data_IF_651509160585
#
_entry.id   IF_651509160585
#
_cell.length_a   1.000
_cell.length_b   1.000
_cell.length_c   1.000
_cell.angle_alpha   90.00
_cell.angle_beta   90.00
_cell.angle_gamma   90.00
#
_symmetry.space_group_name_H-M   'P 1'
#
loop_
_entity.id
_entity.type
_entity.pdbx_description
1 polymer ?
#
# COMPACT_ATOMS: atom_id res chain seq x y z
N UNK A 1 -7.28 -7.22 -12.13
CA UNK A 1 -7.37 -7.33 -10.74
C UNK A 1 -8.06 -6.17 -10.24
N UNK A 2 -9.18 -6.99 -9.18
CA UNK A 2 -10.05 -5.60 -9.19
C UNK A 2 -9.85 -5.13 -7.88
N UNK A 3 -10.59 -3.42 -8.24
CA UNK A 3 -10.59 -2.51 -7.20
C UNK A 3 -11.24 -3.38 -5.80
N UNK A 4 -11.96 -3.78 -5.59
CA UNK A 4 -12.69 -4.08 -4.07
C UNK A 4 -11.89 -5.04 -3.39
N UNK A 5 -10.68 -5.35 -3.79
CA UNK A 5 -9.45 -6.53 -3.65
C UNK A 5 -9.00 -5.18 -2.12
N UNK A 6 -8.49 -4.00 -3.01
CA UNK A 6 -7.56 -3.27 -2.28
C UNK A 6 -8.34 -2.50 -1.34
N UNK A 7 -10.00 -2.02 -1.47
CA UNK A 7 -10.94 -1.83 -0.79
C UNK A 7 -11.09 -2.40 0.81
N UNK A 8 -11.33 -3.32 0.49
CA UNK A 8 -11.99 -4.37 1.25
C UNK A 8 -10.60 -4.87 2.04
N UNK A 9 -9.17 -4.90 2.16
CA UNK A 9 -8.67 -5.11 2.96
C UNK A 9 -8.26 -3.96 3.49
N UNK A 10 -8.09 -2.90 2.87
CA UNK A 10 -7.90 -1.31 3.79
C UNK A 10 -8.88 -1.61 4.89
N UNK A 11 -10.19 -2.10 4.70
CA UNK A 11 -11.48 -2.27 5.43
C UNK A 11 -11.16 -3.23 6.79
N UNK A 12 -10.18 -3.86 6.47
CA UNK A 12 -10.24 -5.29 7.53
C UNK A 12 -9.04 -4.99 8.21
N UNK A 13 -7.88 -4.13 7.91
CA UNK A 13 -7.05 -4.27 8.57
C UNK A 13 -6.59 -2.72 9.08
N UNK A 14 -5.32 -2.65 10.36
CA UNK A 14 -5.43 -1.60 10.87
C UNK A 14 -3.93 -0.68 10.32
N UNK A 15 -3.21 -1.00 9.50
CA UNK A 15 -2.39 -0.96 8.74
C UNK A 15 -2.80 -0.01 8.19
N UNK A 16 -1.52 0.68 7.07
CA UNK A 16 -1.47 1.11 5.79
C UNK A 16 -1.08 -0.06 5.02
N UNK A 17 -2.19 0.19 3.57
CA UNK A 17 -2.25 -1.12 2.73
C UNK A 17 -1.02 -0.38 0.99
N UNK A 18 -0.41 -1.11 1.01
CA UNK A 18 0.65 -0.84 -0.71
C UNK A 18 0.21 -1.46 -1.52
N UNK A 19 -0.54 -1.02 -2.83
CA UNK A 19 -1.22 -1.82 -3.26
C UNK A 19 -0.30 -1.74 -4.96
N UNK A 20 0.37 -2.69 -5.24
CA UNK A 20 1.53 -3.10 -6.59
C UNK A 20 0.08 -3.75 -7.76
N UNK A 21 0.34 -2.48 -8.67
CA UNK A 21 -0.65 -3.25 -9.94
C UNK A 21 0.30 -4.11 -10.46
N UNK A 22 0.01 -5.08 -11.24
CA UNK A 22 0.72 -6.24 -12.02
C UNK A 22 0.61 -6.00 -13.43
N UNK A 23 1.72 -6.31 -14.08
CA UNK A 23 1.39 -6.16 -15.99
C UNK A 23 0.82 -7.31 -15.51
N UNK A 24 1.18 -8.33 -15.74
CA UNK A 24 0.65 -9.49 -15.66
C UNK A 24 -0.50 -10.10 -14.97
N UNK A 25 -1.43 -10.91 -15.79
CA UNK A 25 -2.76 -11.42 -14.16
C UNK A 25 -3.72 -11.89 -15.53
N UNK A 26 -4.86 -12.42 -14.90
CA UNK A 26 -5.77 -13.12 -15.73
C UNK A 26 -6.52 -11.91 -16.79
N UNK A 27 -6.97 -12.75 -17.80
CA UNK A 27 -6.60 -11.78 -19.56
C UNK A 27 -7.45 -10.81 -18.99
N UNK A 28 -7.02 -9.49 -20.09
CA UNK A 28 -7.98 -8.23 -19.67
C UNK A 28 -6.99 -7.47 -18.95
N UNK A 29 -5.46 -7.56 -18.35
CA UNK A 29 -4.79 -6.86 -17.73
C UNK A 29 -4.04 -5.43 -18.46
N UNK A 30 -3.76 -5.47 -19.60
CA UNK A 30 -3.49 -4.34 -20.39
C UNK A 30 -2.26 -4.19 -19.96
N UNK A 31 -1.41 -4.96 -19.77
CA UNK A 31 -0.32 -4.37 -19.47
C UNK A 31 0.38 -4.10 -17.95
N UNK A 32 -0.86 -4.04 -17.25
CA UNK A 32 -0.94 -3.92 -15.91
C UNK A 32 -2.03 -2.41 -15.80
N UNK A 33 -2.33 -1.83 -16.90
CA UNK A 33 -3.32 -0.61 -16.57
C UNK A 33 -4.48 -0.82 -16.09
N UNK A 34 -5.07 -2.44 -16.67
CA UNK A 34 -6.75 -2.45 -15.99
C UNK A 34 -6.57 -2.63 -14.50
N UNK A 35 -5.76 -3.25 -13.85
CA UNK A 35 -5.53 -3.53 -12.75
C UNK A 35 -5.02 -1.72 -11.84
N UNK A 36 -4.33 -1.04 -12.42
CA UNK A 36 -3.43 -0.11 -12.19
C UNK A 36 -4.49 1.04 -11.80
N UNK A 37 -5.39 1.23 -13.17
CA UNK A 37 -6.83 2.21 -12.92
C UNK A 37 -7.63 1.50 -12.14
N UNK A 38 -8.28 0.33 -11.48
CA UNK A 38 -8.83 0.10 -10.52
C UNK A 38 -8.06 0.43 -8.96
N UNK A 39 -7.36 0.32 -8.85
CA UNK A 39 -6.11 0.12 -7.55
C UNK A 39 -6.85 1.79 -7.27
N UNK A 40 -6.36 2.57 -8.39
CA UNK A 40 -6.46 4.33 -8.07
C UNK A 40 -7.53 4.25 -8.04
N UNK A 41 -8.73 4.02 -8.02
CA UNK A 41 -10.14 4.23 -8.03
C UNK A 41 -10.71 3.47 -6.61
N UNK A 42 -9.86 2.65 -6.32
CA UNK A 42 -10.47 2.14 -4.80
C UNK A 42 -11.27 2.98 -3.71
N UNK A 43 -10.65 4.86 -4.01
CA UNK A 43 -11.36 5.36 -2.99
C UNK A 43 -10.73 5.13 -1.22
N UNK A 44 -10.48 4.13 -0.94
CA UNK A 44 -9.84 3.41 0.46
C UNK A 44 -9.18 4.04 1.22
N UNK A 45 -9.48 4.45 2.74
CA UNK A 45 -8.40 5.34 3.53
C UNK A 45 -7.33 4.23 3.42
N UNK A 46 -5.58 4.95 3.82
CA UNK A 46 -5.02 4.43 4.09
C UNK A 46 -4.10 3.31 2.89
N UNK A 47 -4.68 3.76 1.79
CA UNK A 47 -3.85 3.05 0.75
C UNK A 47 -3.14 3.84 0.32
N UNK A 48 -1.85 3.06 -0.26
CA UNK A 48 -0.76 3.59 -1.57
C UNK A 48 -1.03 2.88 -2.60
N UNK A 49 -0.79 3.48 -3.91
CA UNK A 49 -1.04 2.53 -5.23
C UNK A 49 0.73 3.08 -5.48
N UNK A 50 1.04 2.15 -6.09
CA UNK A 50 2.62 2.24 -6.38
C UNK A 50 2.40 1.87 -8.41
N UNK A 51 3.49 2.19 -8.81
CA UNK A 51 3.87 1.85 -10.36
C UNK A 51 3.20 0.46 -10.50
N UNK A 52 3.20 0.35 -11.53
CA UNK A 52 3.26 -1.13 -12.56
C UNK A 52 4.16 -1.93 -12.24
N UNK A 53 4.41 -3.16 -11.59
CA UNK A 53 5.49 -4.26 -11.17
C UNK A 53 6.39 -3.78 -10.27
N UNK A 54 6.30 -2.63 -9.50
CA UNK A 54 7.21 -1.63 -8.36
C UNK A 54 7.10 -2.33 -7.35
N UNK A 55 7.41 -3.56 -6.83
CA UNK A 55 7.46 -4.50 -5.47
C UNK A 55 8.51 -3.47 -5.11
N UNK A 56 9.68 -3.07 -5.54
CA UNK A 56 10.84 -2.30 -4.23
C UNK A 56 10.09 -1.18 -3.86
N UNK A 57 9.59 -0.31 -4.61
CA UNK A 57 9.08 0.83 -4.53
C UNK A 57 8.12 0.56 -3.28
N UNK A 58 7.10 -0.26 -3.36
CA UNK A 58 6.35 -0.33 -1.85
C UNK A 58 7.04 -1.40 -0.67
N UNK A 59 7.74 -2.15 -0.65
CA UNK A 59 8.99 -2.57 0.28
C UNK A 59 9.67 -1.44 0.90
N UNK A 60 9.98 -0.44 -0.16
CA UNK A 60 10.95 0.86 0.85
C UNK A 60 9.90 1.60 1.09
N UNK A 61 8.65 2.00 0.83
CA UNK A 61 7.63 2.45 0.95
C UNK A 61 7.51 2.37 2.49
N UNK A 62 6.76 0.73 2.66
CA UNK A 62 6.18 0.17 3.64
C UNK A 62 7.03 0.30 4.94
N UNK A 63 9.18 0.22 4.81
CA UNK A 63 9.97 0.02 5.51
C UNK A 63 10.06 1.98 6.03
N UNK A 64 9.96 3.06 5.11
CA UNK A 64 9.91 4.19 5.96
C UNK A 64 8.51 4.47 6.71
N UNK A 65 6.86 3.67 6.27
CA UNK A 65 5.90 4.05 6.73
C UNK A 65 6.23 3.23 8.46
N UNK A 66 6.94 2.27 8.49
CA UNK A 66 7.56 1.56 9.45
C UNK A 66 8.31 2.53 10.28
N UNK A 67 9.33 2.56 9.61
CA UNK A 67 10.26 3.81 11.00
C UNK A 67 9.74 4.86 11.06
N UNK A 68 8.84 5.57 10.42
CA UNK A 68 8.10 7.02 10.94
C UNK A 68 7.01 6.44 12.27
N UNK A 69 6.51 5.50 12.39
CA UNK A 69 5.76 4.95 12.96
C UNK A 69 6.73 4.57 14.12
N UNK A 70 7.69 3.95 14.32
CA UNK A 70 8.65 3.79 15.68
C UNK A 70 9.13 5.33 16.31
N UNK A 71 9.51 5.95 14.81
CA UNK A 71 9.68 7.54 16.00
C UNK A 71 8.42 7.90 16.84
N UNK A 72 7.55 7.65 16.68
CA UNK A 72 6.39 8.33 17.13
C UNK A 72 5.91 7.84 18.78
N UNK A 73 6.49 6.79 18.84
CA UNK A 73 6.45 5.55 19.96
C UNK A 73 7.42 5.72 21.16
N UNK A 74 8.82 6.38 20.40
CA UNK A 74 10.11 6.35 20.89
C UNK A 74 10.45 7.61 22.38
N UNK A 75 9.44 8.26 22.18
CA UNK A 75 9.62 9.91 23.22
C UNK A 75 9.30 9.79 24.56
N UNK A 76 8.70 8.53 24.88
CA UNK A 76 8.00 8.66 26.47
C UNK A 76 8.90 8.24 27.99
N UNK A 77 9.81 7.90 27.03
CA UNK A 77 11.33 6.95 28.25
C UNK A 77 12.58 7.73 28.06
N UNK A 78 12.47 8.67 27.24
CA UNK A 78 13.78 9.74 27.38
C UNK A 78 14.40 10.74 29.10
N UNK A 79 12.37 11.01 29.84
CA UNK A 79 12.43 11.60 30.25
C UNK A 79 12.43 11.51 31.76
N UNK A 80 13.36 10.56 32.45
CA UNK A 80 13.47 10.27 33.50
C UNK A 80 14.87 9.26 33.93
N UNK A 81 15.82 10.16 33.17
CA UNK A 81 16.98 10.55 33.98
C UNK A 81 17.52 11.76 34.45
#
# INVERSE_FOLDING_TARGET
>A
MDAALVGVISGLVSVPVIAVPTSTGYGASFDGLAPLLSMLNSCAPGVSVVNIDNGFGAGHLAALTNSVMTDTHGDSDSSKA
#
